data_IF_600844281781
#
_entry.id   IF_600844281781
#
_cell.length_a   1.000
_cell.length_b   1.000
_cell.length_c   1.000
_cell.angle_alpha   90.00
_cell.angle_beta   90.00
_cell.angle_gamma   90.00
#
_symmetry.space_group_name_H-M   'P 1'
#
loop_
_entity.id
_entity.type
_entity.pdbx_description
1 polymer ?
#
# COMPACT_ATOMS: atom_id res chain seq x y z
N UNK A 1 14.60 -6.75 10.19
CA UNK A 1 13.98 -6.66 9.56
C UNK A 1 13.16 -5.59 9.70
N UNK A 2 12.95 -4.74 8.59
CA UNK A 2 12.00 -3.37 9.07
C UNK A 2 10.58 -3.67 8.61
N UNK A 3 9.37 -3.16 9.52
CA UNK A 3 8.03 -2.56 8.65
C UNK A 3 8.10 -2.13 8.05
N UNK A 4 6.99 -1.45 6.70
CA UNK A 4 6.55 -0.55 6.54
C UNK A 4 5.30 -0.53 6.30
N UNK A 5 4.16 0.67 6.81
CA UNK A 5 3.09 0.43 7.08
C UNK A 5 2.15 1.68 6.61
N UNK A 6 1.61 2.10 5.98
CA UNK A 6 0.65 2.68 5.24
C UNK A 6 -0.75 2.89 5.44
N UNK A 7 -1.29 4.15 5.61
CA UNK A 7 -2.71 4.39 5.70
C UNK A 7 -3.15 5.18 4.74
N UNK A 8 -4.40 4.84 4.03
CA UNK A 8 -4.57 5.74 3.38
C UNK A 8 -6.26 5.96 3.43
N UNK A 9 -6.49 7.25 3.08
CA UNK A 9 -8.26 7.93 2.56
C UNK A 9 -8.52 7.74 1.36
N UNK A 10 -9.57 7.30 1.14
CA UNK A 10 -10.15 7.65 -0.43
C UNK A 10 -10.52 8.37 -0.93
N UNK A 11 -10.42 9.03 -1.52
CA UNK A 11 -11.29 10.60 -2.36
C UNK A 11 -12.33 10.41 -2.25
N UNK A 12 -13.33 11.31 -1.05
CA UNK A 12 -14.62 11.22 -0.87
C UNK A 12 -15.38 11.49 -2.09
N UNK A 13 -15.06 12.02 -3.37
CA UNK A 13 -15.91 11.78 -4.56
C UNK A 13 -16.52 10.66 -5.35
N UNK A 14 -15.23 9.86 -4.77
CA UNK A 14 -15.86 8.52 -5.33
C UNK A 14 -16.75 8.41 -5.28
N UNK A 15 -17.46 7.20 -5.82
CA UNK A 15 -18.28 6.27 -5.61
C UNK A 15 -18.38 5.06 -4.44
N UNK A 16 -19.59 4.71 -3.82
CA UNK A 16 -18.94 3.03 -2.80
C UNK A 16 -18.64 2.39 -4.19
N UNK A 17 -19.63 1.96 -5.42
CA UNK A 17 -18.68 1.12 -6.28
C UNK A 17 -17.54 1.54 -6.65
N UNK A 18 -17.00 3.05 -7.19
CA UNK A 18 -15.95 3.19 -7.64
C UNK A 18 -14.38 2.77 -6.22
N UNK A 19 -15.08 3.03 -5.26
CA UNK A 19 -14.11 3.08 -3.84
C UNK A 19 -14.08 1.51 -3.67
N UNK A 20 -14.97 0.55 -4.42
CA UNK A 20 -15.03 -0.73 -3.89
C UNK A 20 -13.93 -1.18 -5.11
N UNK A 21 -13.87 -0.78 -5.93
CA UNK A 21 -13.00 -1.07 -7.48
C UNK A 21 -11.50 -0.46 -6.97
N UNK A 22 -11.04 0.54 -6.70
CA UNK A 22 -10.32 1.06 -6.21
C UNK A 22 -9.11 0.87 -5.12
N UNK A 23 -9.71 -0.20 -4.15
CA UNK A 23 -9.67 -0.86 -3.32
C UNK A 23 -8.92 -2.39 -3.60
N UNK A 24 -10.01 -2.96 -5.02
CA UNK A 24 -9.77 -4.56 -5.64
C UNK A 24 -8.12 -4.04 -6.02
N UNK A 25 -8.31 -3.01 -6.86
CA UNK A 25 -6.84 -2.47 -7.50
C UNK A 25 -6.17 -2.46 -6.37
N UNK A 26 -5.90 -1.44 -5.48
CA UNK A 26 -4.47 -1.41 -5.02
C UNK A 26 -4.16 -2.61 -4.03
N UNK A 27 -5.41 -3.43 -4.22
CA UNK A 27 -4.84 -4.87 -2.83
C UNK A 27 -4.20 -5.60 -3.95
N UNK A 28 -4.74 -5.71 -4.77
CA UNK A 28 -3.91 -7.24 -6.18
C UNK A 28 -2.97 -6.38 -6.54
N UNK A 29 -2.72 -4.81 -6.58
CA UNK A 29 -1.39 -4.70 -7.28
C UNK A 29 -0.07 -4.54 -6.35
N UNK A 30 -0.50 -4.28 -5.16
CA UNK A 30 0.58 -4.25 -3.93
C UNK A 30 0.45 -5.40 -4.18
N UNK A 31 -0.03 -6.21 -3.31
CA UNK A 31 0.28 -7.78 -3.15
C UNK A 31 0.75 -8.57 -4.14
N UNK A 32 0.28 -8.41 -5.38
CA UNK A 32 1.36 -8.64 -6.73
C UNK A 32 2.40 -8.28 -6.71
N UNK A 33 3.23 -7.61 -5.80
CA UNK A 33 4.43 -7.29 -6.00
C UNK A 33 5.57 -8.47 -5.54
N UNK A 34 4.50 -8.98 -4.47
CA UNK A 34 5.50 -10.08 -3.54
C UNK A 34 6.34 -10.90 -4.72
N UNK A 35 7.76 -11.43 -4.15
CA UNK A 35 8.21 -11.83 -5.20
C UNK A 35 9.02 -11.59 -6.46
N UNK A 36 8.82 -10.40 -6.52
CA UNK A 36 9.46 -9.38 -7.18
C UNK A 36 10.09 -8.32 -7.05
N UNK A 37 10.13 -8.28 -5.73
CA UNK A 37 11.23 -6.74 -5.58
C UNK A 37 12.02 -7.60 -4.74
N UNK A 38 13.51 -7.50 -4.78
CA UNK A 38 14.82 -7.42 -3.86
C UNK A 38 14.27 -6.89 -2.74
N UNK A 39 14.68 -8.24 -1.48
CA UNK A 39 14.37 -7.77 0.09
C UNK A 39 13.27 -7.77 0.25
N UNK A 40 12.07 -7.50 -0.52
CA UNK A 40 10.73 -7.69 0.25
C UNK A 40 10.36 -9.37 0.75
N UNK A 41 9.87 -9.12 1.98
CA UNK A 41 10.02 -10.18 2.67
C UNK A 41 8.30 -10.84 2.78
N UNK A 42 7.66 -9.75 2.64
CA UNK A 42 6.11 -10.22 2.68
C UNK A 42 5.38 -9.10 2.32
N UNK A 43 3.79 -8.54 2.20
CA UNK A 43 3.28 -7.69 2.11
C UNK A 43 1.44 -7.68 1.80
N UNK A 44 0.92 -7.13 2.34
CA UNK A 44 -0.22 -7.53 2.57
C UNK A 44 -1.22 -6.23 2.60
N UNK A 45 -2.39 -5.89 2.33
CA UNK A 45 -3.26 -4.78 1.96
C UNK A 45 -4.64 -5.10 2.30
N UNK A 46 -4.97 -4.66 3.35
CA UNK A 46 -6.30 -4.44 3.93
C UNK A 46 -7.32 -3.67 3.71
N UNK A 47 -8.67 -3.95 3.26
CA UNK A 47 -9.62 -3.05 2.37
C UNK A 47 -10.74 -3.04 3.44
N UNK A 48 -10.58 -4.02 4.15
CA UNK A 48 -11.55 -4.34 5.37
C UNK A 48 -12.14 -3.77 6.46
N UNK A 49 -11.86 -2.78 7.38
CA UNK A 49 -11.73 -1.91 8.10
C UNK A 49 -13.19 -2.11 8.54
N UNK A 50 -13.38 -2.25 10.53
CA UNK A 50 -14.77 -1.87 11.35
C UNK A 50 -14.90 -0.49 11.12
N UNK A 51 -16.38 -0.58 11.37
CA UNK A 51 -16.68 1.13 11.24
C UNK A 51 -16.01 2.00 12.23
N UNK A 52 -15.32 1.48 13.17
CA UNK A 52 -14.17 2.13 14.07
C UNK A 52 -13.26 3.13 13.35
N UNK A 53 -12.57 2.94 12.22
CA UNK A 53 -11.80 3.04 11.41
C UNK A 53 -11.72 3.83 10.58
N UNK A 54 -10.58 5.03 10.59
CA UNK A 54 -11.07 6.47 10.06
C UNK A 54 -10.00 6.15 8.77
N UNK A 55 -9.22 4.85 8.13
CA UNK A 55 -8.61 4.64 6.77
C UNK A 55 -9.51 3.88 6.15
N UNK A 56 -9.18 3.71 5.14
CA UNK A 56 -10.00 2.90 4.12
C UNK A 56 -8.96 1.40 3.38
N UNK A 57 -7.91 2.23 3.25
CA UNK A 57 -6.70 1.16 3.05
C UNK A 57 -5.22 0.79 3.77
N UNK A 58 -5.20 0.08 4.31
CA UNK A 58 -3.75 -0.07 4.83
C UNK A 58 -2.71 -1.33 4.04
N UNK A 59 -1.58 -0.65 3.80
CA UNK A 59 -0.38 -1.51 3.53
C UNK A 59 0.42 -1.93 4.61
N UNK A 60 0.70 -3.56 4.79
CA UNK A 60 1.62 -3.58 5.85
C UNK A 60 2.31 -5.00 5.00
N UNK A 61 3.91 -3.99 4.94
CA UNK A 61 5.03 -5.17 4.31
C UNK A 61 6.18 -4.95 5.18
N UNK A 62 7.04 -5.76 5.18
CA UNK A 62 8.32 -6.15 5.67
C UNK A 62 9.31 -6.49 4.86
N UNK A 63 10.77 -5.84 5.07
CA UNK A 63 11.71 -5.66 4.25
C UNK A 63 12.85 -6.11 5.17
N UNK A 64 13.88 -6.70 4.40
CA UNK A 64 15.43 -7.18 5.17
C UNK A 64 15.69 -6.40 6.06
N UNK A 65 16.00 -5.35 5.61
CA UNK A 65 16.66 -4.14 5.74
C UNK A 65 16.45 -2.66 5.53
N UNK A 66 16.77 -1.88 5.75
CA UNK A 66 15.74 -0.47 5.73
C UNK A 66 16.52 0.23 4.30
N UNK A 67 17.83 -0.48 3.44
CA UNK A 67 18.08 -0.22 2.13
C UNK A 67 17.24 -0.77 1.25
N UNK A 68 16.95 -2.07 1.61
CA UNK A 68 15.87 -3.31 0.82
C UNK A 68 14.64 -1.92 0.43
N UNK A 69 14.01 -1.07 1.71
CA UNK A 69 12.97 -0.26 1.55
C UNK A 69 13.28 0.72 0.69
N UNK A 70 14.23 1.36 1.00
CA UNK A 70 14.71 2.39 0.19
C UNK A 70 14.34 2.58 -1.32
N UNK A 71 14.95 1.10 -1.57
CA UNK A 71 15.18 0.43 -3.21
C UNK A 71 13.79 -0.04 -3.53
N UNK A 72 12.72 -0.18 -2.56
CA UNK A 72 11.40 -0.93 -3.06
C UNK A 72 10.76 1.24 -3.51
N UNK A 73 11.38 2.25 -2.61
CA UNK A 73 10.43 3.42 -3.23
C UNK A 73 10.81 3.72 -4.30
N UNK A 74 11.89 3.29 -4.81
CA UNK A 74 11.95 3.97 -6.72
C UNK A 74 11.75 2.71 -7.64
N UNK A 75 11.53 1.56 -6.55
CA UNK A 75 11.83 0.47 -7.95
C UNK A 75 10.41 0.79 -9.31
N UNK A 76 11.04 0.50 -10.23
CA UNK A 76 9.69 0.61 -11.45
C UNK A 76 8.47 -0.01 -11.19
N UNK A 77 8.28 -1.34 -10.92
CA UNK A 77 7.12 -1.79 -10.14
C UNK A 77 6.76 -1.70 -9.50
N UNK A 78 6.86 -1.12 -8.12
CA UNK A 78 6.12 -0.23 -7.26
C UNK A 78 5.54 1.19 -7.72
N UNK A 79 6.54 2.11 -8.12
CA UNK A 79 6.42 3.02 -8.85
C UNK A 79 5.38 2.75 -9.92
N UNK A 80 4.98 2.04 -11.02
CA UNK A 80 3.68 1.87 -12.01
C UNK A 80 2.41 1.34 -11.00
N UNK A 81 2.74 0.70 -9.76
CA UNK A 81 1.41 0.54 -9.13
C UNK A 81 0.76 1.43 -8.21
N UNK A 82 1.70 2.61 -8.06
CA UNK A 82 1.60 3.47 -6.65
C UNK A 82 0.94 4.66 -7.82
N UNK A 83 1.60 4.65 -9.23
CA UNK A 83 1.19 5.99 -9.73
C UNK A 83 -0.16 5.82 -10.20
N UNK A 84 -0.03 4.06 -10.60
CA UNK A 84 -1.84 3.86 -11.76
C UNK A 84 -2.98 3.74 -10.61
N UNK A 85 -2.53 2.86 -9.62
CA UNK A 85 -3.77 2.33 -8.87
C UNK A 85 -3.90 3.04 -7.33
N UNK A 86 -3.00 3.62 -6.91
CA UNK A 86 -3.31 4.38 -5.72
C UNK A 86 -2.79 6.15 -5.69
N UNK A 87 -2.05 6.38 -5.85
CA UNK A 87 -2.08 7.89 -5.82
C UNK A 87 -2.86 8.67 -7.06
N UNK A 88 -3.26 8.84 -8.11
CA UNK A 88 -4.90 9.07 -8.22
C UNK A 88 -6.10 9.09 -7.09
N UNK A 89 -6.15 8.19 -6.30
CA UNK A 89 -7.48 7.72 -5.81
C UNK A 89 -7.42 8.00 -4.16
N UNK A 90 -6.33 8.64 -3.88
CA UNK A 90 -5.95 8.23 -2.29
C UNK A 90 -5.97 10.08 -2.14
N UNK A 91 -6.08 10.69 -0.80
CA UNK A 91 -6.44 12.08 -0.50
C UNK A 91 -5.84 11.91 0.65
N UNK A 92 -5.09 11.12 1.64
CA UNK A 92 -4.41 11.19 2.74
C UNK A 92 -3.76 9.58 2.89
N UNK A 93 -2.36 10.48 3.38
CA UNK A 93 -1.10 9.29 3.02
C UNK A 93 -0.71 9.38 4.91
N UNK A 94 -0.55 8.22 5.84
CA UNK A 94 0.25 8.38 7.48
C UNK A 94 0.96 7.05 6.46
N UNK A 95 2.46 7.32 6.93
CA UNK A 95 3.15 6.11 7.11
C UNK A 95 4.37 5.88 8.53
N UNK A 96 4.75 4.74 8.87
CA UNK A 96 4.91 4.46 9.82
C UNK A 96 6.16 3.44 9.76
N UNK A 97 7.71 3.54 9.64
CA UNK A 97 8.47 2.69 9.11
C UNK A 97 9.10 2.41 10.05
N UNK A 98 9.68 1.06 10.75
CA UNK A 98 10.24 0.87 12.03
C UNK A 98 11.00 -0.65 12.25
N UNK A 99 11.88 -0.92 12.61
CA UNK A 99 12.62 -1.96 13.00
C UNK A 99 11.99 -2.74 13.85
N UNK A 100 12.18 -4.23 13.61
CA UNK A 100 11.30 -5.21 14.57
C UNK A 100 12.27 -6.03 14.86
#
# INVERSE_FOLDING_TARGET
MVKHVILWKLDEKLTDSEKNQVKAGIKEGLEGLAGQIPGLVDITVRTEGLPSSNADVMLDSTFEDAESLKEYATHPKHVAVADGKVRPYTVLRSCMDYEI
#
